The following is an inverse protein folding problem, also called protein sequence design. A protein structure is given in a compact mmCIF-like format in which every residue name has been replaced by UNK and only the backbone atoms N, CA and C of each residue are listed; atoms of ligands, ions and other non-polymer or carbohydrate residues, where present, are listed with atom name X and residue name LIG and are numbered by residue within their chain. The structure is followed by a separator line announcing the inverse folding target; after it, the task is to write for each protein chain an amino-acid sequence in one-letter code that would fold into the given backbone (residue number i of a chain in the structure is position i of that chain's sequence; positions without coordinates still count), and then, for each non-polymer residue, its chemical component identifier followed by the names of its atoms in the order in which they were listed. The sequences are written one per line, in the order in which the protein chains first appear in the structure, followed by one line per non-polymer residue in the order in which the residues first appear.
data_IF_720840255440
#
_entry.id   IF_720840255440
#
_cell.length_a   1.000
_cell.length_b   1.000
_cell.length_c   1.000
_cell.angle_alpha   90.00
_cell.angle_beta   90.00
_cell.angle_gamma   90.00
#
_symmetry.space_group_name_H-M   'P 1'
#
loop_
_entity.id
_entity.type
_entity.pdbx_description
1 polymer ?
#
# COMPACT_ATOMS: atom_id res chain seq x y z
N UNK A 1 14.80 10.42 15.22
CA UNK A 1 15.96 9.62 15.27
C UNK A 1 15.45 9.51 14.07
N UNK A 2 16.23 10.38 12.94
CA UNK A 2 16.00 9.86 11.17
C UNK A 2 16.58 8.64 11.17
N UNK A 3 16.02 7.69 10.42
CA UNK A 3 16.45 6.79 9.50
C UNK A 3 17.68 6.93 8.75
N UNK A 4 18.69 6.67 8.29
CA UNK A 4 19.74 6.99 7.55
C UNK A 4 19.51 5.42 6.18
N UNK A 5 18.94 6.09 5.43
CA UNK A 5 19.35 5.43 3.86
C UNK A 5 20.37 5.14 3.94
N UNK A 6 21.31 3.68 3.89
CA UNK A 6 22.35 3.21 3.51
C UNK A 6 22.57 3.85 2.14
N UNK A 7 23.64 4.11 1.85
CA UNK A 7 24.39 4.78 0.74
C UNK A 7 24.41 3.25 -0.56
N UNK A 8 24.68 3.16 -1.79
CA UNK A 8 24.33 2.19 -2.69
C UNK A 8 26.18 1.91 -2.95
N UNK A 9 25.92 0.68 -2.53
CA UNK A 9 27.43 0.18 -2.75
C UNK A 9 28.18 -0.03 -4.02
N UNK A 10 27.18 0.20 -4.80
CA UNK A 10 27.72 0.50 -6.42
C UNK A 10 26.67 1.70 -7.00
N UNK A 11 27.90 3.01 -7.67
CA UNK A 11 27.07 3.74 -7.95
C UNK A 11 26.55 3.00 -9.91
N UNK A 12 25.23 2.81 -10.10
CA UNK A 12 25.03 2.76 -11.58
C UNK A 12 25.27 3.58 -12.08
N UNK A 13 24.88 5.04 -12.43
CA UNK A 13 25.27 5.78 -13.11
C UNK A 13 26.58 5.70 -13.71
N UNK A 14 27.75 5.89 -13.03
CA UNK A 14 29.01 5.25 -13.18
C UNK A 14 29.46 4.20 -14.06
N UNK A 15 28.71 3.23 -13.75
CA UNK A 15 29.41 2.25 -14.62
C UNK A 15 28.08 1.97 -16.04
N UNK A 16 26.73 2.40 -15.79
CA UNK A 16 25.52 2.67 -16.99
C UNK A 16 25.48 3.90 -17.79
N UNK A 17 26.26 4.64 -17.40
CA UNK A 17 25.86 5.96 -17.76
C UNK A 17 24.22 6.57 -18.93
N UNK A 18 24.52 5.65 -19.80
CA UNK A 18 22.87 5.51 -20.12
C UNK A 18 21.85 5.71 -19.67
N UNK A 19 21.80 4.79 -18.41
CA UNK A 19 20.60 4.76 -17.12
C UNK A 19 20.47 6.00 -16.79
N UNK A 20 20.96 7.15 -16.54
CA UNK A 20 21.06 8.03 -15.64
C UNK A 20 19.46 8.99 -15.99
N UNK A 21 19.32 9.40 -17.10
CA UNK A 21 17.80 9.98 -17.87
C UNK A 21 16.46 8.94 -17.40
N UNK A 22 17.11 7.61 -17.06
CA UNK A 22 15.75 6.74 -16.23
C UNK A 22 15.56 6.89 -14.43
N UNK A 23 16.44 7.14 -14.12
CA UNK A 23 17.00 7.44 -12.76
C UNK A 23 15.50 8.39 -12.23
N UNK A 24 14.41 7.36 -11.46
CA UNK A 24 14.00 8.03 -10.46
C UNK A 24 13.74 8.02 -8.73
N UNK A 25 13.48 9.13 -7.95
CA UNK A 25 13.43 9.04 -6.83
C UNK A 25 12.37 8.24 -6.58
N UNK A 26 12.74 7.69 -5.10
CA UNK A 26 11.70 6.65 -4.48
C UNK A 26 11.28 6.43 -2.89
N UNK A 27 10.23 6.82 -2.59
CA UNK A 27 10.15 7.00 -1.10
C UNK A 27 10.12 5.96 -0.33
N UNK A 28 11.01 5.18 0.42
CA UNK A 28 11.56 4.12 1.33
C UNK A 28 10.49 4.27 2.67
N UNK A 29 9.51 3.24 3.17
CA UNK A 29 9.05 3.31 4.15
C UNK A 29 9.55 2.36 5.03
N UNK A 30 9.65 2.87 6.30
CA UNK A 30 10.39 1.84 7.33
C UNK A 30 9.77 1.94 8.53
N UNK A 31 8.35 0.50 8.19
CA UNK A 31 7.22 0.55 8.91
C UNK A 31 7.61 -0.05 10.67
N UNK A 32 6.80 0.42 11.79
CA UNK A 32 7.82 0.16 13.07
C UNK A 32 6.17 -0.18 13.67
N UNK A 33 6.49 -1.44 14.48
CA UNK A 33 5.45 -2.16 15.06
C UNK A 33 4.74 -0.79 16.12
N UNK A 34 3.34 -0.21 15.74
CA UNK A 34 3.16 0.61 16.97
C UNK A 34 1.63 0.65 16.92
N UNK A 35 0.88 1.47 17.36
CA UNK A 35 -0.94 1.59 17.69
C UNK A 35 -1.68 2.64 16.56
N UNK A 36 -1.11 2.58 15.53
CA UNK A 36 -2.08 3.88 14.44
C UNK A 36 -2.98 3.84 15.09
N UNK A 37 -4.16 5.26 14.35
CA UNK A 37 -5.44 6.08 14.65
C UNK A 37 -5.27 6.02 13.20
N UNK A 38 -6.90 6.10 13.06
CA UNK A 38 -7.22 6.30 11.41
C UNK A 38 -6.54 7.72 10.88
N UNK A 39 -6.43 8.50 11.42
CA UNK A 39 -5.45 9.56 10.98
C UNK A 39 -4.13 9.52 10.98
N UNK A 40 -3.42 8.13 10.64
CA UNK A 40 -1.93 8.34 10.86
C UNK A 40 -1.72 7.36 9.83
N UNK A 41 -0.91 7.51 9.03
CA UNK A 41 -0.15 6.57 7.97
C UNK A 41 0.11 5.64 8.61
N UNK A 42 -0.47 4.74 8.25
CA UNK A 42 -0.19 2.91 8.45
C UNK A 42 0.21 1.87 7.69
N UNK A 43 0.43 0.24 8.01
CA UNK A 43 0.46 -0.92 7.40
C UNK A 43 -0.02 -1.53 8.26
N UNK A 44 -1.30 -1.62 7.29
CA UNK A 44 -2.61 -2.88 8.17
C UNK A 44 -3.24 -2.07 9.30
N UNK A 45 -3.11 -0.75 9.71
CA UNK A 45 -3.50 -0.35 10.75
C UNK A 45 -5.05 0.17 9.78
N UNK A 46 -6.14 1.01 10.95
CA UNK A 46 -6.97 1.66 10.27
C UNK A 46 -7.13 2.20 9.38
N UNK A 47 -8.34 2.21 8.51
CA UNK A 47 -8.46 3.65 7.40
C UNK A 47 -9.13 4.64 7.77
N UNK A 48 -8.93 6.03 7.52
CA UNK A 48 -9.66 6.98 7.54
C UNK A 48 -10.63 6.59 6.60
N UNK A 49 -11.95 6.38 6.82
CA UNK A 49 -13.01 6.16 5.78
C UNK A 49 -14.03 6.89 6.13
N UNK A 50 -14.67 7.51 5.05
CA UNK A 50 -15.95 8.07 5.01
C UNK A 50 -17.18 7.31 5.71
N UNK A 51 -17.74 7.86 6.55
CA UNK A 51 -19.49 7.21 7.13
C UNK A 51 -20.25 6.80 6.74
N UNK A 52 -20.58 7.54 5.60
CA UNK A 52 -21.51 7.76 4.41
C UNK A 52 -21.58 6.82 3.18
N UNK A 53 -20.11 6.40 3.06
CA UNK A 53 -19.48 5.29 2.09
C UNK A 53 -19.03 4.05 2.21
N UNK A 54 -19.67 2.96 1.86
CA UNK A 54 -19.84 1.61 1.99
C UNK A 54 -18.14 0.93 2.09
N UNK A 55 -18.29 0.27 2.74
CA UNK A 55 -16.44 -0.19 2.67
C UNK A 55 -16.43 -1.22 1.69
N UNK A 56 -15.51 -1.13 0.32
CA UNK A 56 -15.14 -1.89 -0.87
C UNK A 56 -15.48 -3.14 -0.56
N UNK A 57 -15.91 -4.38 -1.44
CA UNK A 57 -15.57 -5.23 -1.65
C UNK A 57 -15.21 -6.05 -2.84
N UNK A 58 -14.75 -7.57 -3.05
CA UNK A 58 -14.26 -7.45 -4.29
C UNK A 58 -15.47 -8.92 -4.65
N UNK A 59 -15.92 -8.74 -5.40
CA UNK A 59 -17.36 -9.17 -6.32
C UNK A 59 -17.01 -10.25 -7.16
N UNK A 60 -15.63 -10.62 -7.22
CA UNK A 60 -15.25 -12.04 -8.25
C UNK A 60 -15.54 -12.98 -7.50
N UNK A 61 -16.32 -14.12 -8.39
CA UNK A 61 -17.14 -15.55 -7.71
C UNK A 61 -16.17 -16.54 -7.58
N UNK A 62 -14.70 -16.59 -7.95
CA UNK A 62 -14.00 -17.23 -8.23
C UNK A 62 -12.96 -17.77 -6.92
N UNK A 63 -13.43 -17.21 -5.69
CA UNK A 63 -12.17 -17.02 -4.66
C UNK A 63 -11.86 -18.33 -4.27
N UNK A 64 -10.43 -18.52 -3.80
CA UNK A 64 -10.01 -19.65 -2.97
C UNK A 64 -9.37 -19.77 -2.22
N UNK A 65 -9.07 -20.15 -1.02
CA UNK A 65 -8.34 -20.01 0.51
C UNK A 65 -7.42 -20.90 0.48
N UNK A 66 -5.85 -20.02 -0.21
CA UNK A 66 -4.77 -20.89 -0.21
C UNK A 66 -4.54 -21.64 0.99
N UNK A 67 -4.95 -21.01 2.43
CA UNK A 67 -4.39 -21.37 3.50
C UNK A 67 -5.74 -22.56 4.06
N UNK A 68 -6.76 -22.72 3.32
CA UNK A 68 -7.44 -23.39 3.57
C UNK A 68 -7.32 -24.70 2.59
N UNK A 69 -6.79 -24.39 1.55
CA UNK A 69 -6.51 -25.18 0.45
C UNK A 69 -7.82 -25.36 -0.26
N UNK A 70 -9.21 -25.16 -0.39
CA UNK A 70 -10.13 -25.01 -0.93
C UNK A 70 -10.73 -23.84 -1.56
N UNK A 71 -11.69 -23.91 -2.29
CA UNK A 71 -12.79 -23.16 -2.87
C UNK A 71 -13.63 -22.65 -2.12
N UNK A 72 -13.42 -21.16 -1.74
CA UNK A 72 -15.09 -20.31 -0.86
C UNK A 72 -16.06 -20.53 -1.65
N UNK A 73 -16.85 -21.35 -0.87
CA UNK A 73 -18.36 -21.47 -1.44
C UNK A 73 -19.35 -20.61 -0.45
N UNK A 74 -20.20 -19.58 -1.54
CA UNK A 74 -20.77 -18.89 -0.47
C UNK A 74 -21.45 -17.11 -0.91
N UNK A 75 -22.00 -16.64 -0.18
CA UNK A 75 -22.43 -15.35 -0.58
C UNK A 75 -20.64 -14.70 -1.08
N UNK A 76 -20.92 -13.94 -2.15
CA UNK A 76 -19.84 -12.84 -2.19
C UNK A 76 -20.78 -11.38 -2.26
N UNK A 77 -20.51 -10.50 -2.13
CA UNK A 77 -18.96 -10.24 -2.35
C UNK A 77 -17.73 -10.41 -0.62
N UNK A 78 -16.58 -10.48 -1.43
CA UNK A 78 -15.84 -9.94 -0.08
C UNK A 78 -15.26 -9.42 0.68
N UNK A 79 -15.37 -8.61 1.50
CA UNK A 79 -14.71 -7.51 2.25
C UNK A 79 -12.55 -7.80 1.64
N UNK A 80 -12.53 -6.42 1.29
CA UNK A 80 -10.94 -6.00 1.03
C UNK A 80 -10.80 -5.62 2.26
N UNK A 81 -9.60 -5.80 2.27
CA UNK A 81 -8.83 -5.75 4.23
C UNK A 81 -7.61 -4.39 3.45
N UNK A 82 -7.42 -3.41 4.42
CA UNK A 82 -6.82 -2.38 4.24
C UNK A 82 -5.63 -3.11 4.41
N UNK A 83 -4.18 -2.50 3.82
CA UNK A 83 -2.77 -3.08 3.29
C UNK A 83 -2.41 -1.30 3.32
N UNK A 84 -2.50 -0.25 2.91
CA UNK A 84 -1.49 0.59 3.26
C UNK A 84 -2.56 2.13 3.27
N UNK A 85 -1.87 2.68 4.42
CA UNK A 85 -2.78 3.98 4.47
C UNK A 85 -1.69 5.01 4.33
N UNK A 86 -1.19 6.43 3.80
CA UNK A 86 -0.42 7.20 3.48
C UNK A 86 -0.90 7.98 3.44
N UNK A 87 -0.74 9.41 4.12
CA UNK A 87 -1.08 10.94 4.08
C UNK A 87 0.39 11.70 3.65
N UNK A 88 -0.09 12.58 2.63
CA UNK A 88 0.79 13.66 1.61
C UNK A 88 1.93 13.82 2.84
N UNK A 89 1.30 14.37 4.21
CA UNK A 89 2.60 15.12 5.27
C UNK A 89 3.49 14.04 5.56
N UNK A 90 3.15 12.99 5.42
CA UNK A 90 4.17 12.13 5.67
C UNK A 90 5.30 11.41 5.11
N UNK A 91 4.72 11.29 4.03
CA UNK A 91 5.64 11.21 2.72
C UNK A 91 5.72 12.55 1.61
N UNK A 92 6.38 13.86 1.42
CA UNK A 92 6.19 14.51 0.77
C UNK A 92 6.76 14.35 -0.52
N UNK A 93 7.38 13.75 -0.53
CA UNK A 93 7.96 13.57 -2.09
C UNK A 93 7.29 12.30 -3.07
N UNK A 94 6.26 12.03 -2.35
CA UNK A 94 5.36 11.16 -3.49
C UNK A 94 4.26 12.00 -4.09
N UNK A 95 4.00 12.07 -5.11
CA UNK A 95 3.10 12.83 -5.83
C UNK A 95 1.93 12.58 -6.05
N UNK A 96 0.59 13.16 -4.89
CA UNK A 96 -0.77 12.98 -5.05
C UNK A 96 -1.33 14.06 -6.06
N UNK A 97 -2.35 13.40 -7.07
CA UNK A 97 -2.90 14.11 -7.73
C UNK A 97 -3.61 15.44 -6.62
N UNK A 98 -4.27 16.54 -7.51
CA UNK A 98 -4.35 18.03 -6.76
C UNK A 98 -5.94 17.63 -6.16
N UNK A 99 -5.89 18.29 -4.61
CA UNK A 99 -7.18 18.12 -3.45
C UNK A 99 -6.93 16.53 -3.59
N UNK A 100 -5.96 15.72 -3.31
CA UNK A 100 -6.24 14.46 -2.77
C UNK A 100 -4.74 14.41 -1.53
N UNK A 101 -4.64 13.90 -0.61
CA UNK A 101 -3.91 14.00 0.32
C UNK A 101 -3.54 12.43 1.16
N UNK A 102 -4.24 11.84 0.74
CA UNK A 102 -4.41 10.31 1.46
C UNK A 102 -4.37 9.66 0.53
N UNK A 103 -3.56 8.20 -0.04
CA UNK A 103 -3.23 7.10 -1.04
C UNK A 103 -3.81 6.07 0.05
N UNK A 104 -4.93 5.49 -0.23
CA UNK A 104 -5.09 4.21 0.70
C UNK A 104 -5.09 2.46 -0.59
N UNK A 105 -4.45 2.12 -0.04
CA UNK A 105 -4.57 0.52 -0.75
C UNK A 105 -5.15 -0.31 -0.47
N UNK A 106 -6.13 -1.05 -0.31
CA UNK A 106 -7.38 -2.12 0.00
C UNK A 106 -6.68 -3.30 -1.21
N UNK A 107 -6.85 -4.95 -0.81
CA UNK A 107 -6.72 -5.87 -1.43
C UNK A 107 -7.76 -7.19 -0.94
N UNK A 108 -8.07 -7.55 -2.07
CA UNK A 108 -8.62 -8.96 -1.43
C UNK A 108 -8.24 -10.11 -1.17
N UNK A 109 -8.25 -10.37 0.10
CA UNK A 109 -7.73 -11.27 0.97
C UNK A 109 -7.35 -12.78 0.58
N UNK A 110 -8.60 -13.22 -0.64
CA UNK A 110 -8.50 -14.42 -1.17
C UNK A 110 -7.54 -14.11 -3.13
N UNK A 111 -7.44 -15.39 -3.46
CA UNK A 111 -7.14 -15.51 -4.63
C UNK A 111 -8.27 -15.77 -5.72
N UNK A 112 -8.35 -15.01 -6.84
CA UNK A 112 -9.21 -15.27 -7.82
C UNK A 112 -8.47 -15.21 -8.38
N UNK A 113 -8.94 -15.17 -10.21
CA UNK A 113 -8.48 -15.11 -11.54
C UNK A 113 -8.89 -13.58 -12.23
#
# INVERSE_FOLDING_TARGET
MGLTVPSARVDIAEHFPSLVPYARAVTLLYPRIGNPGREDSSLGGPLLWPADEAWPSCAATDHYNPARDCAVVGPVPVAMVPVLQLFRRDVPALAFPPGTDVLQVLWCPLVHS
#
